data_IF_646899200904
#
_entry.id   IF_646899200904
#
_cell.length_a   1.000
_cell.length_b   1.000
_cell.length_c   1.000
_cell.angle_alpha   90.00
_cell.angle_beta   90.00
_cell.angle_gamma   90.00
#
_symmetry.space_group_name_H-M   'P 1'
#
loop_
_entity.id
_entity.type
_entity.pdbx_description
1 polymer ?
#
# COMPACT_ATOMS: atom_id res chain seq x y z
N UNK A 1 38.31 0.47 -35.61
CA UNK A 1 39.05 -0.22 -34.24
C UNK A 1 38.29 0.77 -33.02
N UNK A 2 37.60 -0.05 -32.45
CA UNK A 2 36.65 -1.66 -31.97
C UNK A 2 35.69 -1.82 -31.10
N UNK A 3 34.91 -2.41 -31.51
CA UNK A 3 33.52 -2.91 -30.82
C UNK A 3 34.03 -4.70 -30.10
N UNK A 4 33.35 -3.95 -28.68
CA UNK A 4 33.82 -5.87 -27.81
C UNK A 4 32.46 -6.11 -27.95
N UNK A 5 32.36 -7.16 -28.85
CA UNK A 5 31.35 -7.84 -28.49
C UNK A 5 31.45 -9.08 -27.03
N UNK A 6 31.02 -9.20 -25.81
CA UNK A 6 30.74 -10.46 -25.31
C UNK A 6 29.95 -11.26 -25.40
N UNK A 7 30.47 -12.43 -25.61
CA UNK A 7 29.79 -14.08 -25.55
C UNK A 7 29.57 -14.31 -24.66
N UNK A 8 28.09 -14.67 -23.83
CA UNK A 8 27.72 -15.27 -22.74
C UNK A 8 27.50 -16.74 -23.18
N UNK A 9 28.28 -17.54 -23.14
CA UNK A 9 28.29 -19.26 -23.12
C UNK A 9 26.80 -19.64 -22.42
N UNK A 10 25.97 -20.34 -22.95
CA UNK A 10 25.11 -21.24 -22.43
C UNK A 10 25.51 -22.66 -22.50
N UNK A 11 25.90 -23.26 -21.17
CA UNK A 11 25.97 -24.54 -21.09
C UNK A 11 25.45 -24.93 -19.82
N UNK A 12 24.60 -25.75 -20.11
CA UNK A 12 23.55 -26.00 -18.93
C UNK A 12 23.45 -27.79 -19.12
N UNK A 13 23.83 -28.78 -18.30
CA UNK A 13 23.80 -30.06 -19.16
C UNK A 13 22.56 -30.68 -18.82
N UNK A 14 21.99 -31.29 -19.80
CA UNK A 14 21.15 -32.52 -19.36
C UNK A 14 21.70 -33.73 -18.82
N UNK A 15 21.36 -34.12 -17.61
CA UNK A 15 21.38 -35.42 -17.01
C UNK A 15 20.26 -36.54 -17.02
N UNK A 16 20.96 -37.46 -17.77
CA UNK A 16 19.51 -39.01 -17.99
C UNK A 16 19.93 -39.52 -17.18
N UNK A 17 19.50 -40.14 -15.73
CA UNK A 17 19.85 -41.24 -15.24
C UNK A 17 18.92 -42.16 -15.40
N UNK A 18 18.92 -43.22 -16.34
CA UNK A 18 18.88 -44.63 -16.12
C UNK A 18 19.23 -45.64 -15.11
N UNK A 19 18.67 -46.24 -14.22
CA UNK A 19 18.95 -47.12 -13.51
C UNK A 19 18.88 -48.65 -13.93
N UNK A 20 19.72 -49.36 -14.28
CA UNK A 20 19.27 -51.00 -14.94
C UNK A 20 19.49 -51.58 -13.89
N UNK A 21 18.60 -52.54 -13.76
CA UNK A 21 18.28 -53.79 -12.55
C UNK A 21 19.30 -54.64 -12.85
N UNK A 22 19.88 -55.55 -11.69
CA UNK A 22 20.67 -56.58 -11.41
C UNK A 22 20.08 -58.17 -12.05
N UNK A 23 20.33 -58.49 -12.96
CA UNK A 23 20.72 -60.15 -13.18
C UNK A 23 20.56 -60.80 -12.10
N UNK A 24 20.20 -61.87 -11.71
CA UNK A 24 20.77 -63.43 -10.82
C UNK A 24 19.99 -64.35 -11.65
N UNK A 25 20.83 -65.24 -12.21
CA UNK A 25 19.76 -66.49 -13.01
C UNK A 25 19.88 -67.32 -11.55
N UNK A 26 18.98 -68.37 -12.20
CA UNK A 26 18.77 -69.82 -11.60
C UNK A 26 17.51 -70.35 -11.87
N UNK A 27 17.71 -72.21 -12.30
CA UNK A 27 16.67 -72.34 -13.18
C UNK A 27 15.66 -73.22 -13.44
N UNK A 28 15.06 -73.21 -13.89
CA UNK A 28 13.44 -74.48 -14.81
C UNK A 28 12.31 -74.83 -13.86
N UNK A 29 11.56 -74.85 -14.58
CA UNK A 29 10.62 -75.09 -14.43
C UNK A 29 8.88 -74.95 -15.25
N UNK A 30 8.65 -75.29 -16.08
CA UNK A 30 7.57 -75.65 -17.27
C UNK A 30 6.20 -74.77 -17.30
N UNK A 31 5.88 -74.20 -18.77
CA UNK A 31 4.73 -73.31 -18.50
C UNK A 31 3.69 -74.16 -19.01
N UNK A 32 1.87 -73.86 -18.44
CA UNK A 32 1.62 -72.60 -19.53
C UNK A 32 0.51 -71.60 -19.03
N UNK A 33 0.35 -70.78 -19.43
CA UNK A 33 -0.22 -69.98 -19.88
C UNK A 33 -1.06 -69.34 -19.27
N UNK A 34 -1.04 -67.97 -19.04
CA UNK A 34 -1.83 -66.97 -18.61
C UNK A 34 -1.55 -65.50 -18.14
N UNK A 35 -1.18 -64.51 -18.78
CA UNK A 35 -0.82 -63.32 -18.81
C UNK A 35 -1.84 -62.38 -18.31
N UNK A 36 -1.78 -62.20 -17.14
CA UNK A 36 -2.10 -61.09 -16.65
C UNK A 36 -1.03 -60.01 -16.62
N UNK A 37 -1.18 -59.19 -18.11
CA UNK A 37 -0.22 -57.98 -17.96
C UNK A 37 -1.41 -56.99 -16.78
N UNK A 38 -0.67 -56.90 -15.50
CA UNK A 38 -0.88 -56.09 -14.67
C UNK A 38 -0.02 -54.54 -15.59
N UNK A 39 -1.08 -54.09 -16.87
CA UNK A 39 -0.92 -52.44 -17.28
C UNK A 39 -0.93 -51.63 -16.03
N UNK A 40 -0.02 -51.18 -15.06
CA UNK A 40 -0.19 -49.69 -14.70
C UNK A 40 0.33 -48.95 -15.46
N UNK A 41 -1.13 -48.33 -16.07
CA UNK A 41 -0.84 -47.58 -16.92
C UNK A 41 -0.74 -46.19 -16.38
N UNK A 42 0.60 -45.67 -16.78
CA UNK A 42 0.63 -43.97 -16.12
C UNK A 42 -0.43 -43.72 -17.03
N UNK A 43 -1.02 -43.15 -16.73
CA UNK A 43 -2.08 -42.13 -17.21
C UNK A 43 -1.15 -40.73 -17.70
N UNK A 44 -1.29 -40.53 -19.38
CA UNK A 44 -1.06 -39.46 -19.94
C UNK A 44 -1.98 -38.26 -18.88
N UNK A 45 -1.51 -37.26 -18.00
CA UNK A 45 -1.74 -36.51 -17.55
C UNK A 45 -2.43 -35.33 -18.10
N UNK A 46 -4.11 -35.49 -17.98
CA UNK A 46 -4.71 -34.51 -19.15
C UNK A 46 -4.36 -33.32 -18.73
N UNK A 47 -4.08 -32.66 -19.78
CA UNK A 47 -4.20 -30.64 -19.19
C UNK A 47 -4.99 -30.49 -18.53
N UNK A 48 -5.01 -29.47 -17.28
CA UNK A 48 -6.21 -29.00 -16.64
C UNK A 48 -7.36 -28.28 -17.40
N UNK A 49 -8.40 -28.40 -17.38
CA UNK A 49 -9.41 -27.51 -17.96
C UNK A 49 -9.13 -26.02 -17.24
N UNK A 50 -10.11 -25.33 -18.08
CA UNK A 50 -10.04 -24.03 -18.12
C UNK A 50 -10.30 -23.94 -15.94
N UNK A 51 -11.80 -24.19 -16.37
CA UNK A 51 -12.27 -24.02 -14.48
C UNK A 51 -11.71 -24.51 -13.81
N UNK A 52 -10.55 -25.84 -13.57
CA UNK A 52 -9.43 -26.28 -13.04
C UNK A 52 -8.34 -25.30 -12.79
N UNK A 53 -7.80 -24.85 -13.66
CA UNK A 53 -6.95 -24.14 -14.03
C UNK A 53 -6.69 -22.69 -12.68
N UNK A 54 -7.76 -21.83 -12.85
CA UNK A 54 -8.85 -20.72 -12.33
C UNK A 54 -8.69 -21.72 -10.65
N UNK A 55 -9.53 -22.49 -10.63
CA UNK A 55 -10.04 -23.19 -9.25
C UNK A 55 -8.40 -23.50 -8.57
N UNK A 56 -7.21 -23.99 -9.16
CA UNK A 56 -6.24 -24.47 -8.67
C UNK A 56 -5.36 -23.50 -7.98
N UNK A 57 -5.43 -21.75 -8.90
CA UNK A 57 -4.57 -20.78 -8.46
C UNK A 57 -5.27 -20.21 -7.02
N UNK A 58 -6.34 -19.85 -7.22
CA UNK A 58 -7.38 -19.36 -6.17
C UNK A 58 -7.43 -20.18 -4.72
N UNK A 59 -6.76 -21.45 -5.49
CA UNK A 59 -6.86 -22.02 -4.36
C UNK A 59 -5.33 -22.58 -3.63
N UNK A 60 -4.26 -22.05 -4.15
CA UNK A 60 -3.01 -21.73 -3.94
C UNK A 60 -2.86 -20.49 -3.12
N UNK A 61 -3.88 -19.39 -3.90
CA UNK A 61 -3.48 -18.11 -2.84
C UNK A 61 -4.03 -18.54 -1.61
N UNK A 62 -5.19 -19.25 -1.74
CA UNK A 62 -6.05 -19.20 -0.72
C UNK A 62 -4.82 -20.15 0.64
N UNK A 63 -3.95 -21.17 0.31
CA UNK A 63 -3.36 -21.37 0.96
C UNK A 63 -1.80 -21.13 1.44
N UNK A 64 -1.95 -19.52 0.88
CA UNK A 64 -0.24 -18.79 1.06
C UNK A 64 0.41 -19.81 -0.26
N UNK A 65 0.12 -20.16 -1.18
CA UNK A 65 1.49 -20.74 -2.00
C UNK A 65 1.72 -19.91 -3.02
N UNK A 66 2.54 -19.29 -2.80
CA UNK A 66 2.86 -17.90 -3.91
C UNK A 66 3.90 -18.27 -5.19
N UNK A 67 4.39 -19.30 -5.32
CA UNK A 67 5.01 -19.95 -6.11
C UNK A 67 4.34 -20.92 -6.77
N UNK A 68 3.08 -21.21 -6.31
CA UNK A 68 2.09 -22.17 -7.20
C UNK A 68 1.43 -21.21 -7.73
N UNK A 69 0.73 -20.05 -7.20
CA UNK A 69 -0.07 -18.92 -7.86
C UNK A 69 0.82 -18.39 -8.73
N UNK A 70 2.12 -17.93 -8.91
CA UNK A 70 2.59 -17.75 -9.38
C UNK A 70 2.63 -18.38 -10.84
N UNK A 71 3.22 -19.71 -10.64
CA UNK A 71 3.35 -21.07 -11.65
C UNK A 71 2.25 -20.92 -13.06
N UNK A 72 0.90 -20.13 -12.50
CA UNK A 72 -0.14 -20.30 -13.92
C UNK A 72 0.24 -18.69 -14.32
N UNK A 73 0.84 -18.31 -14.40
CA UNK A 73 1.39 -16.90 -15.10
C UNK A 73 1.99 -17.42 -16.87
N UNK A 74 1.75 -17.16 -17.82
CA UNK A 74 2.54 -17.21 -18.85
C UNK A 74 3.97 -16.67 -18.79
N UNK A 75 4.18 -15.61 -18.17
CA UNK A 75 5.57 -14.31 -18.04
C UNK A 75 5.88 -14.60 -16.15
N UNK A 76 6.99 -15.08 -16.41
CA UNK A 76 8.13 -14.69 -15.14
C UNK A 76 8.19 -13.08 -14.68
N UNK A 77 7.75 -12.79 -13.14
CA UNK A 77 7.64 -11.75 -12.88
C UNK A 77 9.65 -11.41 -12.91
N UNK A 78 9.80 -9.94 -13.02
CA UNK A 78 10.80 -9.87 -12.81
C UNK A 78 11.51 -8.72 -11.09
N UNK A 79 10.33 -8.49 -10.92
CA UNK A 79 10.28 -8.06 -9.69
C UNK A 79 9.15 -8.93 -9.10
N UNK A 80 9.46 -9.50 -7.63
CA UNK A 80 8.84 -10.14 -7.25
C UNK A 80 8.91 -9.56 -5.40
N UNK A 81 9.13 -8.47 -5.17
CA UNK A 81 9.50 -8.11 -4.10
C UNK A 81 8.00 -7.94 -3.04
N UNK A 82 6.70 -8.05 -3.47
CA UNK A 82 5.77 -8.27 -2.56
C UNK A 82 4.76 -9.35 -3.35
N UNK A 83 5.50 -10.37 -4.34
CA UNK A 83 5.03 -12.07 -4.38
C UNK A 83 5.48 -12.90 -4.20
N UNK A 84 5.47 -13.00 -2.56
CA UNK A 84 5.97 -14.05 -2.06
C UNK A 84 5.56 -14.49 -1.04
N UNK A 85 5.09 -15.77 -0.82
CA UNK A 85 4.82 -16.50 0.48
C UNK A 85 4.17 -15.71 1.85
N UNK A 86 5.42 -14.86 1.75
CA UNK A 86 5.28 -13.79 3.68
C UNK A 86 4.35 -13.02 3.14
N UNK A 87 4.03 -12.34 2.24
CA UNK A 87 3.59 -11.23 1.61
C UNK A 87 1.80 -12.08 1.68
N UNK A 88 1.73 -13.01 0.92
CA UNK A 88 0.65 -13.87 0.70
C UNK A 88 0.14 -14.24 2.05
N UNK A 89 0.85 -14.78 2.85
CA UNK A 89 0.60 -14.77 4.12
C UNK A 89 -0.27 -13.76 5.37
N UNK A 90 0.49 -12.76 4.94
CA UNK A 90 -0.02 -11.63 5.47
C UNK A 90 -1.25 -11.10 5.05
N UNK A 91 -1.52 -11.39 3.61
CA UNK A 91 -2.66 -10.97 3.20
C UNK A 91 -3.85 -11.64 3.30
N UNK A 92 -3.52 -12.95 3.20
CA UNK A 92 -4.38 -14.22 3.91
C UNK A 92 -4.82 -14.36 5.23
N UNK A 93 -4.12 -13.78 6.36
CA UNK A 93 -4.16 -13.82 7.90
C UNK A 93 -5.32 -12.35 7.73
N UNK A 94 -5.27 -11.63 7.27
CA UNK A 94 -6.44 -10.40 7.49
C UNK A 94 -7.42 -10.69 6.93
N UNK A 95 -7.39 -10.99 5.20
CA UNK A 95 -8.35 -10.84 4.21
C UNK A 95 -8.88 -12.68 4.07
N UNK A 96 -9.07 -13.76 4.72
CA UNK A 96 -9.18 -15.38 4.08
C UNK A 96 -9.89 -15.04 2.63
N UNK A 97 -9.13 -16.09 2.01
CA UNK A 97 -10.15 -16.83 0.84
C UNK A 97 -10.74 -17.72 0.66
N UNK A 98 -12.03 -17.50 0.51
CA UNK A 98 -13.41 -18.60 1.02
C UNK A 98 -14.38 -18.42 -0.10
N UNK A 99 -14.77 -19.39 -0.06
CA UNK A 99 -16.31 -19.58 -0.71
C UNK A 99 -16.00 -19.62 -2.18
N UNK A 100 -15.25 -19.69 -2.59
CA UNK A 100 -14.38 -19.96 -4.48
C UNK A 100 -15.44 -20.39 -5.37
N UNK A 101 -16.03 -20.07 -6.03
CA UNK A 101 -17.20 -20.61 -7.48
C UNK A 101 -16.68 -20.08 -8.46
N UNK A 102 -16.92 -21.11 -9.27
CA UNK A 102 -16.36 -21.07 -10.66
C UNK A 102 -17.82 -20.88 -11.70
N UNK A 103 -18.00 -19.81 -12.32
CA UNK A 103 -18.93 -19.52 -12.68
C UNK A 103 -19.28 -20.14 -14.55
N UNK A 104 -20.39 -20.65 -15.24
CA UNK A 104 -20.39 -20.88 -16.74
C UNK A 104 -19.62 -20.50 -17.52
N UNK A 105 -19.01 -21.42 -17.67
CA UNK A 105 -17.50 -21.04 -18.93
C UNK A 105 -18.54 -20.51 -20.38
N UNK A 106 -18.30 -19.55 -21.14
CA UNK A 106 -18.54 -19.49 -22.41
C UNK A 106 -17.80 -20.06 -23.46
N UNK A 107 -17.70 -20.20 -24.69
CA UNK A 107 -16.73 -21.23 -25.53
C UNK A 107 -16.27 -22.85 -25.50
N UNK A 108 -15.36 -23.02 -26.39
CA UNK A 108 -15.25 -24.34 -26.93
C UNK A 108 -13.96 -24.50 -25.77
N UNK A 109 -13.48 -25.39 -25.23
CA UNK A 109 -11.89 -25.12 -24.29
C UNK A 109 -11.13 -25.97 -25.61
N UNK A 110 -11.33 -26.73 -26.46
CA UNK A 110 -10.70 -27.22 -27.39
C UNK A 110 -10.04 -26.93 -28.16
N UNK A 111 -10.93 -25.86 -28.38
CA UNK A 111 -10.29 -24.96 -30.26
C UNK A 111 -10.15 -23.79 -29.22
N UNK A 112 -11.55 -23.16 -28.40
CA UNK A 112 -10.69 -21.40 -27.87
C UNK A 112 -9.04 -20.92 -27.67
N UNK A 113 -8.41 -20.22 -28.08
CA UNK A 113 -7.06 -19.60 -28.08
C UNK A 113 -7.09 -18.61 -26.71
N UNK A 114 -8.43 -17.61 -26.54
CA UNK A 114 -8.68 -16.98 -24.88
C UNK A 114 -9.96 -17.97 -24.58
N UNK A 115 -9.69 -17.99 -23.24
CA UNK A 115 -11.18 -17.71 -22.38
C UNK A 115 -11.48 -17.12 -21.38
N UNK A 116 -12.58 -17.03 -21.12
CA UNK A 116 -12.53 -16.03 -20.06
C UNK A 116 -13.83 -16.35 -18.74
N UNK A 117 -13.35 -16.51 -17.97
CA UNK A 117 -14.14 -17.66 -16.58
C UNK A 117 -13.96 -16.75 -15.27
N UNK A 118 -15.80 -16.55 -15.21
CA UNK A 118 -16.40 -16.00 -14.03
C UNK A 118 -16.20 -16.56 -13.07
N UNK A 119 -15.70 -15.43 -12.04
CA UNK A 119 -15.76 -16.47 -10.67
C UNK A 119 -16.60 -15.51 -9.64
N UNK A 120 -16.95 -16.23 -8.56
CA UNK A 120 -16.67 -15.15 -7.16
C UNK A 120 -16.56 -16.32 -5.80
N UNK A 121 -15.63 -15.09 -5.05
CA UNK A 121 -14.87 -15.85 -3.97
C UNK A 121 -15.44 -14.83 -2.85
N UNK A 122 -14.80 -14.87 -1.79
CA UNK A 122 -15.01 -14.05 -0.38
C UNK A 122 -13.50 -13.90 -0.16
N UNK A 123 -13.04 -12.54 0.25
CA UNK A 123 -12.42 -12.12 0.57
C UNK A 123 -12.37 -11.51 1.85
N UNK A 124 -12.05 -11.83 2.90
CA UNK A 124 -12.31 -11.48 4.36
C UNK A 124 -13.65 -11.51 4.34
N UNK A 125 -14.98 -10.79 4.83
CA UNK A 125 -16.19 -10.83 4.40
C UNK A 125 -16.93 -10.40 3.57
N UNK A 126 -16.24 -9.94 2.24
CA UNK A 126 -17.02 -9.90 1.03
C UNK A 126 -16.39 -10.35 0.43
N UNK A 127 -17.70 -10.09 -0.57
CA UNK A 127 -17.55 -11.24 -2.14
C UNK A 127 -17.51 -10.49 -2.82
N UNK A 128 -16.17 -10.63 -4.07
CA UNK A 128 -16.07 -10.53 -5.13
C UNK A 128 -16.55 -11.04 -6.09
N UNK A 129 -17.02 -10.86 -7.19
CA UNK A 129 -17.25 -11.43 -8.77
C UNK A 129 -16.79 -10.87 -9.42
N UNK A 130 -15.80 -11.55 -10.42
CA UNK A 130 -15.17 -10.64 -11.66
C UNK A 130 -15.27 -12.07 -12.84
N UNK A 131 -14.53 -11.77 -13.78
CA UNK A 131 -13.99 -12.83 -15.20
C UNK A 131 -12.41 -12.85 -14.95
N UNK A 132 -11.78 -13.67 -14.60
CA UNK A 132 -10.55 -14.04 -15.54
C UNK A 132 -10.43 -14.25 -16.50
N UNK A 133 -9.50 -13.61 -17.49
CA UNK A 133 -8.96 -13.92 -18.45
C UNK A 133 -7.74 -15.34 -19.17
N UNK A 134 -7.86 -16.06 -19.63
CA UNK A 134 -6.89 -17.44 -20.06
C UNK A 134 -6.30 -17.37 -21.33
N UNK A 135 -5.26 -17.53 -21.85
CA UNK A 135 -4.65 -17.95 -22.84
C UNK A 135 -4.31 -19.13 -22.90
N UNK A 136 -4.43 -19.86 -23.80
CA UNK A 136 -4.32 -21.67 -24.17
C UNK A 136 -2.44 -21.48 -24.15
N UNK A 137 -2.21 -22.45 -23.31
CA UNK A 137 -0.55 -22.88 -23.51
C UNK A 137 -0.06 -23.78 -24.79
N UNK A 138 1.04 -23.51 -25.31
CA UNK A 138 1.51 -24.68 -25.93
C UNK A 138 1.48 -25.89 -25.61
N UNK A 139 1.88 -26.56 -24.45
CA UNK A 139 2.11 -27.76 -24.12
C UNK A 139 0.68 -28.23 -23.79
N UNK A 140 -0.79 -27.68 -23.95
CA UNK A 140 -1.85 -27.82 -24.01
C UNK A 140 -2.23 -27.15 -22.43
N UNK A 141 -3.56 -27.08 -22.28
CA UNK A 141 -4.19 -26.17 -20.86
C UNK A 141 -3.84 -25.14 -21.04
N UNK A 142 -3.70 -23.77 -20.05
CA UNK A 142 -4.28 -22.98 -20.19
C UNK A 142 -3.44 -21.99 -18.99
N UNK A 143 -2.95 -20.48 -19.47
CA UNK A 143 -2.26 -20.01 -18.78
C UNK A 143 -3.15 -18.85 -18.16
N UNK A 144 -3.12 -18.20 -17.15
CA UNK A 144 -4.06 -16.97 -16.50
C UNK A 144 -3.20 -15.50 -16.73
N UNK A 145 -4.39 -14.70 -17.36
CA UNK A 145 -3.55 -13.80 -17.88
C UNK A 145 -3.19 -12.56 -17.09
N UNK A 146 -3.27 -12.57 -15.77
CA UNK A 146 -2.98 -11.71 -14.58
C UNK A 146 -2.79 -12.43 -13.55
N UNK A 147 -1.94 -13.27 -13.36
CA UNK A 147 -1.67 -13.89 -11.53
C UNK A 147 -1.49 -12.81 -10.72
N UNK A 148 -1.51 -11.65 -10.80
CA UNK A 148 -0.73 -10.66 -9.93
C UNK A 148 -1.56 -9.56 -10.46
N UNK A 149 -1.66 -8.57 -9.49
CA UNK A 149 -2.03 -7.32 -9.88
C UNK A 149 -0.51 -5.96 -9.97
N UNK A 150 -0.69 -4.87 -10.86
CA UNK A 150 0.17 -3.60 -11.05
C UNK A 150 -0.71 -2.91 -9.72
N UNK A 151 0.10 -2.53 -8.94
CA UNK A 151 -0.84 -0.79 -8.71
C UNK A 151 0.99 -0.08 -8.50
N UNK A 152 0.13 0.95 -9.05
CA UNK A 152 0.93 2.56 -8.88
C UNK A 152 0.34 3.24 -7.71
N UNK A 153 1.24 3.64 -6.98
CA UNK A 153 0.80 5.23 -6.48
C UNK A 153 0.01 6.30 -7.29
N UNK A 154 -1.24 7.18 -6.87
CA UNK A 154 -1.18 8.54 -7.30
C UNK A 154 0.07 9.36 -7.15
N UNK A 155 -0.34 10.43 -7.62
CA UNK A 155 0.97 11.33 -7.46
C UNK A 155 0.61 12.94 -6.77
N UNK A 156 0.17 12.48 -5.31
CA UNK A 156 0.09 13.50 -4.47
C UNK A 156 1.12 13.28 -3.44
N UNK A 157 1.54 14.42 -2.72
CA UNK A 157 1.89 14.11 -1.49
C UNK A 157 1.66 13.53 -0.30
N UNK A 158 0.56 12.90 -0.16
CA UNK A 158 -0.42 12.11 0.84
C UNK A 158 0.20 10.79 0.66
N UNK A 159 0.48 10.43 -1.24
CA UNK A 159 0.54 9.30 -1.60
C UNK A 159 2.05 8.73 -1.64
N UNK A 160 2.54 9.97 -1.61
CA UNK A 160 4.14 9.72 -1.77
C UNK A 160 4.61 9.37 -0.38
N UNK A 161 3.63 9.91 0.71
CA UNK A 161 4.00 9.04 2.23
C UNK A 161 3.56 7.84 2.17
N UNK A 162 2.70 6.98 1.16
CA UNK A 162 2.49 5.52 1.31
C UNK A 162 3.46 4.51 1.60
N UNK A 163 3.21 3.71 2.78
CA UNK A 163 4.31 2.40 2.44
C UNK A 163 3.17 1.25 1.91
N UNK A 164 3.76 0.23 1.87
CA UNK A 164 3.37 -1.05 0.89
C UNK A 164 3.63 -2.24 1.91
N UNK A 165 3.29 -2.97 2.90
CA UNK A 165 3.77 -4.17 3.75
C UNK A 165 4.92 -3.60 4.32
N UNK A 166 5.23 -2.19 5.09
CA UNK A 166 6.02 -1.24 6.13
C UNK A 166 7.30 -0.65 4.79
N UNK A 167 6.70 -0.89 3.37
CA UNK A 167 8.08 -0.53 2.50
C UNK A 167 7.70 0.51 2.24
N UNK A 168 8.74 1.45 1.93
CA UNK A 168 8.41 3.00 1.22
C UNK A 168 8.85 2.56 -0.49
N UNK A 169 7.36 3.30 -1.53
CA UNK A 169 7.68 3.31 -2.54
C UNK A 169 8.24 4.34 -2.99
N UNK A 170 9.35 4.25 -4.50
CA UNK A 170 9.53 5.08 -4.65
C UNK A 170 8.70 6.37 -5.80
N UNK A 171 8.67 7.31 -6.11
CA UNK A 171 7.57 8.45 -6.76
C UNK A 171 7.51 7.90 -8.12
N UNK A 172 6.19 7.69 -8.46
CA UNK A 172 6.22 6.90 -10.12
C UNK A 172 6.26 5.69 -9.95
N UNK A 173 6.74 4.94 -9.03
CA UNK A 173 6.81 3.37 -9.15
C UNK A 173 5.83 2.20 -9.16
N UNK A 174 5.78 1.45 -9.95
CA UNK A 174 4.26 0.37 -9.53
C UNK A 174 5.09 -0.24 -9.27
N UNK A 175 4.53 -1.95 -8.24
CA UNK A 175 4.83 -3.11 -7.87
C UNK A 175 3.58 -3.92 -8.06
N UNK A 176 4.08 -5.51 -7.98
CA UNK A 176 3.39 -6.02 -8.27
C UNK A 176 2.72 -6.90 -6.78
N UNK A 177 1.18 -7.32 -6.66
CA UNK A 177 0.77 -8.14 -5.49
C UNK A 177 -0.13 -9.03 -5.68
N UNK A 178 -0.23 -9.89 -5.07
CA UNK A 178 -1.46 -10.82 -5.36
C UNK A 178 -2.69 -10.06 -4.95
N UNK A 179 -3.73 -10.80 -5.69
CA UNK A 179 -5.40 -10.54 -5.33
C UNK A 179 -5.74 -10.38 -3.90
N UNK A 180 -5.99 -9.30 -3.20
CA UNK A 180 -6.00 -9.29 -1.68
C UNK A 180 -5.87 -8.13 -1.05
N UNK A 181 -5.52 -8.51 0.57
CA UNK A 181 -5.68 -7.23 1.24
C UNK A 181 -3.95 -6.98 1.53
N UNK A 182 -3.81 -5.75 1.53
CA UNK A 182 -2.49 -4.73 0.77
C UNK A 182 -2.75 -3.87 2.41
N UNK A 183 -1.39 -4.27 2.69
CA UNK A 183 -1.39 -3.19 4.17
C UNK A 183 -0.38 -1.93 3.51
N UNK A 184 -1.54 -1.20 3.76
CA UNK A 184 -0.79 0.23 3.16
C UNK A 184 -1.47 1.41 4.40
N UNK A 185 -0.20 1.82 4.62
CA UNK A 185 0.05 2.74 5.85
C UNK A 185 1.21 4.13 5.38
N UNK A 186 0.56 5.40 6.33
CA UNK A 186 1.52 6.51 6.16
C UNK A 186 3.11 6.39 7.13
N UNK A 187 4.32 6.77 6.10
CA UNK A 187 5.43 7.09 6.91
C UNK A 187 5.59 8.36 7.70
N UNK A 188 4.51 9.25 7.73
CA UNK A 188 4.50 10.51 8.46
C UNK A 188 3.27 10.32 9.70
N UNK A 189 4.32 9.87 11.01
CA UNK A 189 3.39 10.12 11.69
C UNK A 189 2.40 11.01 12.28
N UNK A 190 2.20 12.40 11.76
CA UNK A 190 1.73 13.32 11.73
C UNK A 190 0.13 12.97 10.49
N UNK A 191 0.34 11.98 10.00
CA UNK A 191 -1.07 11.58 9.13
C UNK A 191 -1.45 10.21 9.37
N UNK A 192 -2.95 10.35 9.48
CA UNK A 192 -3.43 8.98 9.51
C UNK A 192 -5.07 8.83 8.46
N UNK A 193 -4.21 7.95 7.70
CA UNK A 193 -5.23 7.33 6.50
C UNK A 193 -6.46 6.52 6.88
N UNK A 194 -7.52 7.19 6.04
CA UNK A 194 -9.02 7.10 6.88
C UNK A 194 -9.73 6.23 5.50
N UNK A 195 -9.07 6.42 4.41
CA UNK A 195 -9.96 5.38 3.64
C UNK A 195 -8.64 5.17 2.38
N UNK A 196 -8.99 4.13 1.91
CA UNK A 196 -7.96 3.31 1.02
C UNK A 196 -8.54 2.65 -0.13
N UNK A 197 -8.45 2.62 -1.34
CA UNK A 197 -9.05 2.64 -2.52
C UNK A 197 -8.36 1.74 -3.57
N UNK A 198 -8.30 0.36 -3.48
CA UNK A 198 -7.35 0.06 -4.90
C UNK A 198 -8.63 -1.06 -5.02
N UNK A 199 -8.34 -1.54 -6.68
CA UNK A 199 -9.26 -3.15 -6.98
C UNK A 199 -8.23 -4.48 -6.80
N UNK A 200 -9.11 -5.33 -6.24
CA UNK A 200 -8.57 -6.48 -6.04
C UNK A 200 -8.25 -7.71 -7.30
N UNK A 201 -9.12 -7.38 -8.47
CA UNK A 201 -9.11 -8.24 -9.98
C UNK A 201 -8.86 -7.32 -10.82
N UNK A 202 -7.73 -6.94 -12.19
CA UNK A 202 -8.18 -6.70 -13.53
C UNK A 202 -9.18 -7.14 -14.12
N UNK A 203 -10.25 -6.14 -13.85
CA UNK A 203 -11.13 -6.09 -15.37
C UNK A 203 -10.08 -6.04 -16.51
N UNK A 204 -10.44 -6.86 -17.57
CA UNK A 204 -10.06 -7.35 -18.95
C UNK A 204 -10.45 -6.24 -19.53
N UNK A 205 -11.37 -5.15 -19.66
CA UNK A 205 -11.51 -4.40 -20.16
C UNK A 205 -10.81 -2.72 -19.99
N UNK A 206 -9.91 -3.03 -19.03
CA UNK A 206 -8.72 -1.82 -18.49
C UNK A 206 -7.74 -2.40 -18.66
N UNK A 207 -6.59 -1.76 -20.07
CA UNK A 207 -5.45 -2.31 -19.90
C UNK A 207 -4.43 -1.29 -19.30
N UNK A 208 -5.04 -0.88 -18.30
CA UNK A 208 -4.24 -0.15 -17.13
C UNK A 208 -3.53 -0.52 -15.82
N UNK A 209 -1.98 -0.10 -15.10
CA UNK A 209 -2.11 -0.18 -14.02
C UNK A 209 -3.19 0.05 -12.63
N UNK A 210 -3.07 -0.48 -11.99
CA UNK A 210 -4.34 0.32 -10.31
C UNK A 210 -3.96 1.54 -9.41
N UNK A 211 -4.22 2.67 -9.66
CA UNK A 211 -4.19 3.39 -8.67
C UNK A 211 -4.53 3.52 -7.69
N UNK A 212 -3.62 3.21 -6.52
CA UNK A 212 -3.91 3.53 -5.18
C UNK A 212 -4.08 4.89 -4.67
N UNK A 213 -5.00 5.51 -4.23
CA UNK A 213 -5.43 7.15 -3.25
C UNK A 213 -5.94 6.29 -2.33
N UNK A 214 -4.85 6.71 -1.27
CA UNK A 214 -5.56 7.48 0.03
C UNK A 214 -6.36 8.79 0.43
N UNK A 215 -7.30 8.74 0.93
CA UNK A 215 -8.07 10.13 1.79
C UNK A 215 -7.59 10.11 3.36
N UNK A 216 -7.24 10.73 3.70
CA UNK A 216 -6.25 11.08 4.84
C UNK A 216 -6.58 12.46 5.64
N UNK A 217 -6.21 12.12 7.00
CA UNK A 217 -6.73 13.41 8.24
C UNK A 217 -5.46 13.76 8.93
N UNK A 218 -5.33 14.43 9.79
CA UNK A 218 -4.42 14.65 10.67
C UNK A 218 -4.96 13.97 12.02
N UNK A 219 -3.55 13.20 11.92
CA UNK A 219 -3.34 12.26 13.50
C UNK A 219 -3.33 12.62 14.51
N UNK A 220 -3.63 12.45 15.45
CA UNK A 220 -4.04 13.26 17.21
C UNK A 220 -2.24 13.57 17.09
N UNK A 221 -1.23 12.54 16.92
CA UNK A 221 -0.01 12.96 17.05
C UNK A 221 0.39 14.32 16.36
N UNK A 222 0.00 14.30 14.86
CA UNK A 222 0.18 15.24 14.44
C UNK A 222 -0.38 16.95 14.87
N UNK A 223 -1.51 16.66 15.86
CA UNK A 223 -2.45 17.70 16.24
C UNK A 223 -2.07 18.35 17.57
N UNK A 224 -1.57 17.42 18.16
CA UNK A 224 -0.57 17.87 19.65
C UNK A 224 0.76 18.32 18.86
N UNK A 225 1.08 17.80 18.05
CA UNK A 225 2.81 18.67 17.62
C UNK A 225 2.42 20.30 16.94
N UNK A 226 1.47 20.52 16.14
CA UNK A 226 1.07 21.82 15.93
C UNK A 226 0.36 22.50 16.94
N UNK A 227 -0.39 21.91 17.81
CA UNK A 227 -0.94 22.69 19.14
C UNK A 227 0.43 23.25 20.03
N UNK A 228 2.15 22.93 20.18
CA UNK A 228 3.13 22.57 21.20
C UNK A 228 3.47 23.69 20.39
N UNK A 229 3.84 23.34 18.92
CA UNK A 229 4.09 24.71 18.16
C UNK A 229 3.71 26.26 18.00
N UNK A 230 2.65 25.64 18.19
CA UNK A 230 1.14 26.94 18.31
C UNK A 230 1.77 27.57 19.59
N UNK A 231 1.58 26.90 20.95
CA UNK A 231 1.96 27.13 22.49
C UNK A 231 3.71 27.86 22.39
N UNK A 232 4.44 27.71 21.70
CA UNK A 232 5.89 27.99 21.66
C UNK A 232 5.49 28.88 20.75
N UNK A 233 4.95 29.25 19.75
CA UNK A 233 4.67 30.70 19.39
C UNK A 233 4.33 31.85 20.22
N UNK A 234 3.56 31.43 20.70
CA UNK A 234 3.05 32.45 21.56
C UNK A 234 3.73 32.77 23.73
N UNK A 235 4.59 31.70 23.78
CA UNK A 235 5.60 32.09 24.56
C UNK A 235 6.99 32.97 24.51
N UNK A 236 7.09 33.04 23.18
CA UNK A 236 7.95 34.13 22.50
C UNK A 236 7.80 36.17 23.40
N UNK A 237 6.16 35.72 23.41
CA UNK A 237 5.16 36.99 23.63
C UNK A 237 5.95 37.20 25.42
N UNK A 238 5.79 36.59 25.69
CA UNK A 238 6.18 36.34 27.11
C UNK A 238 7.60 37.32 27.46
N UNK A 239 8.37 37.03 26.37
CA UNK A 239 9.56 37.22 26.52
C UNK A 239 9.87 39.03 26.47
N UNK A 240 9.08 39.54 25.64
CA UNK A 240 8.79 40.73 25.84
C UNK A 240 8.09 41.88 26.09
N UNK A 241 8.60 43.57 26.04
CA UNK A 241 7.98 44.67 26.38
C UNK A 241 7.28 45.36 25.96
N UNK A 242 7.35 44.98 24.47
CA UNK A 242 6.95 45.80 23.06
C UNK A 242 5.48 45.77 22.93
N UNK A 243 4.96 46.73 22.48
CA UNK A 243 3.37 46.91 21.92
C UNK A 243 2.99 45.64 20.55
N UNK A 244 4.22 45.39 20.32
CA UNK A 244 4.48 44.54 18.74
C UNK A 244 5.49 43.98 18.71
N UNK A 245 5.63 42.49 20.06
CA UNK A 245 6.61 42.00 19.81
C UNK A 245 7.23 41.06 18.60
N UNK A 246 8.50 41.47 18.19
CA UNK A 246 8.48 40.84 16.88
C UNK A 246 8.46 39.36 17.05
N UNK A 247 8.44 38.33 15.61
CA UNK A 247 7.41 36.89 16.20
C UNK A 247 6.77 36.70 17.24
N UNK A 248 6.31 37.13 17.95
CA UNK A 248 4.61 37.11 18.77
C UNK A 248 3.36 36.81 17.68
N UNK A 249 2.64 36.27 17.73
CA UNK A 249 0.82 36.00 16.75
C UNK A 249 0.41 37.66 17.60
N UNK A 250 0.73 38.44 18.61
CA UNK A 250 -0.17 39.34 19.14
C UNK A 250 0.96 40.37 19.19
N UNK A 251 -0.23 41.17 19.28
CA UNK A 251 0.24 42.82 19.57
C UNK A 251 -1.03 43.56 20.81
N UNK A 252 -0.67 44.48 20.67
CA UNK A 252 -1.36 45.19 22.15
C UNK A 252 -2.05 46.44 21.31
N UNK A 253 -3.33 46.11 20.98
CA UNK A 253 -3.98 47.69 20.53
C UNK A 253 -5.21 48.32 21.32
N UNK A 254 -3.70 49.25 21.68
CA UNK A 254 -4.00 50.37 22.35
C UNK A 254 -3.37 51.38 22.13
N UNK A 255 -3.85 52.76 21.87
CA UNK A 255 -3.76 54.15 21.97
C UNK A 255 -2.82 55.00 22.94
N UNK A 256 -2.87 54.87 24.01
CA UNK A 256 -2.77 54.89 24.84
C UNK A 256 -1.47 54.64 25.68
N UNK A 257 -0.88 53.48 25.36
CA UNK A 257 0.03 52.37 26.15
C UNK A 257 1.33 53.04 25.60
N UNK A 258 2.17 52.81 26.80
CA UNK A 258 4.08 53.30 26.26
C UNK A 258 4.47 52.51 26.01
N UNK A 259 5.25 52.02 24.73
CA UNK A 259 6.11 50.96 23.81
C UNK A 259 7.21 50.72 25.56
N UNK A 260 7.72 49.37 25.35
CA UNK A 260 8.44 48.97 26.12
C UNK A 260 8.31 49.01 28.09
N UNK A 261 6.84 49.07 28.05
CA UNK A 261 6.37 48.95 29.32
C UNK A 261 5.41 47.70 29.37
N UNK A 262 5.35 46.75 28.65
CA UNK A 262 4.31 45.98 28.62
C UNK A 262 4.90 44.39 28.91
N UNK A 263 4.15 43.63 29.77
CA UNK A 263 4.30 42.29 30.47
C UNK A 263 3.26 42.03 29.65
N UNK A 264 3.67 40.87 29.29
CA UNK A 264 2.75 39.69 28.10
C UNK A 264 2.85 38.72 29.24
N UNK A 265 1.67 38.20 29.85
CA UNK A 265 1.34 37.03 30.71
C UNK A 265 1.59 35.84 29.79
N UNK A 266 1.15 34.48 30.10
CA UNK A 266 0.65 33.11 29.45
C UNK A 266 -0.62 32.92 28.76
N UNK A 267 0.09 32.91 27.35
CA UNK A 267 -1.35 32.92 26.56
C UNK A 267 -2.30 31.32 27.00
N UNK A 268 -3.46 31.63 26.99
CA UNK A 268 -4.71 30.78 27.29
C UNK A 268 -5.14 30.68 25.84
N UNK A 269 -5.11 28.69 25.44
CA UNK A 269 -5.54 28.75 23.72
C UNK A 269 -6.36 27.66 23.61
N UNK A 270 -7.44 28.09 23.43
CA UNK A 270 -8.62 26.97 23.52
C UNK A 270 -7.97 25.68 22.35
N UNK A 271 -8.75 24.68 22.39
CA UNK A 271 -8.32 23.80 21.67
C UNK A 271 -8.96 24.51 19.87
N UNK A 272 -7.93 24.10 18.84
CA UNK A 272 -7.59 24.67 17.91
C UNK A 272 -8.15 23.56 16.72
N UNK A 273 -9.17 24.29 15.82
CA UNK A 273 -9.40 23.31 14.47
C UNK A 273 -8.24 22.87 13.50
N UNK A 274 -8.39 22.02 12.80
CA UNK A 274 -7.41 21.81 12.01
C UNK A 274 -7.88 21.57 10.60
N UNK A 275 -7.06 21.86 9.36
CA UNK A 275 -7.56 21.28 8.21
C UNK A 275 -6.11 20.75 7.49
N UNK A 276 -5.81 19.57 6.86
CA UNK A 276 -4.83 18.85 6.32
C UNK A 276 -5.48 19.53 4.58
N UNK A 277 -3.90 19.83 4.41
CA UNK A 277 -3.69 19.91 2.85
C UNK A 277 -3.16 18.93 1.78
N UNK A 278 -3.61 17.91 1.55
CA UNK A 278 -2.80 16.57 1.18
C UNK A 278 -1.62 17.02 -0.11
N UNK A 279 -1.98 17.81 -0.96
CA UNK A 279 -1.36 18.29 -2.10
C UNK A 279 0.25 19.05 -1.76
N UNK A 280 0.40 19.84 -0.39
CA UNK A 280 1.92 19.94 -0.23
C UNK A 280 2.28 19.44 1.76
N UNK A 281 1.28 19.02 2.00
CA UNK A 281 1.10 18.42 3.60
C UNK A 281 1.38 19.44 4.54
N UNK A 282 0.75 20.38 4.21
CA UNK A 282 0.54 21.62 5.07
C UNK A 282 -0.70 21.24 6.27
N UNK A 283 -1.04 21.94 7.19
CA UNK A 283 -2.15 22.13 8.09
C UNK A 283 -2.53 23.52 8.20
N UNK A 284 -3.58 23.87 8.26
CA UNK A 284 -4.55 25.06 8.38
C UNK A 284 -4.53 24.64 9.90
N UNK A 285 -4.02 25.67 10.81
CA UNK A 285 -4.69 25.65 12.34
C UNK A 285 -4.81 26.98 12.68
N UNK A 286 -6.22 26.83 13.46
CA UNK A 286 -6.88 28.52 13.59
C UNK A 286 -7.47 28.04 14.70
N UNK A 287 -7.84 28.92 15.85
CA UNK A 287 -8.07 29.13 17.03
C UNK A 287 -8.63 30.57 17.80
N UNK A 288 -8.47 30.49 18.99
CA UNK A 288 -8.73 31.59 19.94
C UNK A 288 -7.75 31.76 20.90
N UNK A 289 -7.09 32.84 21.39
CA UNK A 289 -6.59 32.70 22.49
C UNK A 289 -7.09 33.68 23.04
N UNK A 290 -6.37 34.02 24.72
CA UNK A 290 -6.63 34.90 25.66
C UNK A 290 -5.14 35.15 26.36
N UNK A 291 -4.71 36.26 26.45
CA UNK A 291 -3.32 36.67 26.97
C UNK A 291 -3.53 38.11 27.49
N UNK A 292 -3.48 37.49 29.51
CA UNK A 292 -2.98 38.56 30.25
C UNK A 292 -2.06 39.32 29.94
N UNK A 293 -2.47 40.94 30.03
CA UNK A 293 -1.58 41.93 29.36
C UNK A 293 -1.53 42.88 30.85
N UNK A 294 -0.22 43.31 31.16
CA UNK A 294 -0.39 44.40 31.78
C UNK A 294 0.89 46.02 31.44
N UNK A 295 0.47 46.95 31.05
CA UNK A 295 0.89 48.05 30.62
C UNK A 295 0.81 49.69 31.36
N UNK A 296 1.80 50.48 30.98
CA UNK A 296 1.60 51.87 31.05
C UNK A 296 1.16 52.50 30.60
N UNK A 297 0.22 53.52 30.55
CA UNK A 297 -1.03 54.83 29.93
C UNK A 297 0.09 55.96 29.70
N UNK A 298 -0.16 56.97 29.10
CA UNK A 298 0.55 57.87 28.74
C UNK A 298 0.24 58.97 29.61
N UNK A 299 -0.88 58.47 30.55
CA UNK A 299 -1.32 59.63 31.77
C UNK A 299 -0.59 59.02 33.02
N UNK A 300 -0.01 57.71 32.80
CA UNK A 300 0.70 57.28 33.91
C UNK A 300 0.26 56.68 35.45
N UNK A 301 -0.74 55.40 34.26
CA UNK A 301 -1.63 54.50 35.13
C UNK A 301 -1.24 53.64 34.39
N UNK A 302 -1.18 51.99 35.40
CA UNK A 302 -1.17 50.86 35.32
C UNK A 302 -2.34 49.79 35.04
N UNK A 303 -2.86 49.83 33.70
CA UNK A 303 -3.25 48.91 33.25
C UNK A 303 -3.29 47.94 33.07
N UNK A 304 -4.16 46.79 33.94
CA UNK A 304 -4.21 45.11 33.62
C UNK A 304 -5.44 45.32 32.58
N UNK A 305 -5.10 44.12 31.35
CA UNK A 305 -6.04 44.11 30.30
C UNK A 305 -6.02 41.86 29.69
N UNK A 306 -6.81 41.94 28.99
CA UNK A 306 -6.62 40.63 28.53
C UNK A 306 -7.21 40.50 26.84
N UNK A 307 -5.63 40.59 26.66
CA UNK A 307 -6.11 40.52 25.00
C UNK A 307 -6.50 39.19 24.03
N UNK A 308 -7.47 39.62 23.95
CA UNK A 308 -7.96 38.59 22.71
C UNK A 308 -7.67 38.28 21.46
N UNK A 309 -7.46 37.49 20.99
CA UNK A 309 -7.02 37.13 19.73
C UNK A 309 -7.65 35.85 18.70
N UNK A 310 -8.02 36.06 17.22
CA UNK A 310 -8.18 34.73 16.20
C UNK A 310 -7.03 34.39 15.76
N UNK A 311 -6.50 33.47 15.77
CA UNK A 311 -5.02 33.06 15.53
C UNK A 311 -5.12 32.37 14.18
N UNK A 312 -4.56 32.51 13.11
CA UNK A 312 -4.85 31.66 11.84
C UNK A 312 -3.35 30.85 11.33
N UNK A 313 -2.85 29.96 11.60
CA UNK A 313 -1.39 29.80 11.16
C UNK A 313 -1.18 28.61 9.93
N UNK A 314 -0.24 28.43 9.44
CA UNK A 314 -0.04 27.27 8.86
C UNK A 314 0.91 26.36 9.00
N UNK A 315 0.77 24.79 9.74
CA UNK A 315 2.07 23.98 10.06
C UNK A 315 2.82 23.20 8.72
N UNK A 316 3.84 23.33 8.67
CA UNK A 316 4.54 22.20 7.77
C UNK A 316 4.66 21.38 8.47
N UNK A 317 4.17 19.51 7.95
CA UNK A 317 3.94 18.67 8.52
C UNK A 317 5.20 17.49 7.84
N UNK A 318 6.12 17.85 7.13
CA UNK A 318 6.95 17.60 6.45
C UNK A 318 8.02 17.19 7.22
N UNK A 319 8.21 17.69 8.41
CA UNK A 319 9.32 17.91 9.07
C UNK A 319 9.21 17.51 10.59
N UNK A 320 9.96 16.73 11.27
CA UNK A 320 9.65 16.21 13.14
C UNK A 320 10.62 17.28 13.45
N UNK A 321 10.22 17.81 14.81
CA UNK A 321 8.80 18.36 15.01
C UNK A 321 8.24 19.29 13.89
N UNK A 322 6.36 19.48 13.29
CA UNK A 322 5.94 20.46 12.76
C UNK A 322 6.76 22.07 12.85
N UNK A 323 6.54 22.39 11.39
CA UNK A 323 7.24 24.12 12.09
C UNK A 323 6.00 24.75 11.53
N UNK A 324 5.72 25.85 12.22
CA UNK A 324 4.72 27.17 11.73
C UNK A 324 5.08 27.99 10.19
N UNK A 325 4.78 28.02 9.63
CA UNK A 325 4.93 29.11 8.48
C UNK A 325 4.60 30.22 8.18
N UNK A 326 5.55 31.56 8.67
CA UNK A 326 4.98 32.69 8.51
C UNK A 326 4.96 33.40 7.08
#
# INVERSE_FOLDING_TARGET
MALAAVVVLIGGVVAYMRVSSVDSEGPAGTQPSGTAQNTQSASAATAPSAAQTVTDYLEALRRGDAAKALSYSKTPFADNEFLTDEVLGKQIAQWPISDIHIGEIKGDEQTAAKLYVPISAKFGDKTHSETIGLTRSLQGGWWIDHVANEYALHSSAVDATLTVFGKKLSPGQSFYAFPGYLDLASSNEYIELTSIKYPLFRNYLLSSEFLISADADLSSKGADAITAAVRESFARCEKSNLIAPPDCPAQLNSTTAVDGTVTWGRADIDTPSFTLHSADLSVSVSGNASIPVTFQTTDGQTVSDTQLLVFQEKADITTSPPRLVR
#
